data_IF_223295634825
#
_entry.id   IF_223295634825
#
_cell.length_a   1.000
_cell.length_b   1.000
_cell.length_c   1.000
_cell.angle_alpha   90.00
_cell.angle_beta   90.00
_cell.angle_gamma   90.00
#
_symmetry.space_group_name_H-M   'P 1'
#
loop_
_entity.id
_entity.type
_entity.pdbx_description
1 polymer ?
#
# COMPACT_ATOMS: atom_id res chain seq x y z
N UNK A 1 10.38 42.03 -22.08
CA UNK A 1 8.73 41.50 -21.72
C UNK A 1 8.67 40.67 -20.76
N UNK A 2 7.95 40.70 -19.54
CA UNK A 2 7.71 39.44 -18.51
C UNK A 2 7.12 38.00 -19.27
N UNK A 3 7.38 37.28 -20.08
CA UNK A 3 6.80 36.69 -20.40
C UNK A 3 6.18 35.74 -19.55
N UNK A 4 4.85 35.67 -19.68
CA UNK A 4 3.95 34.80 -18.35
C UNK A 4 3.79 33.48 -18.58
N UNK A 5 3.72 33.00 -17.20
CA UNK A 5 3.48 31.42 -17.25
C UNK A 5 3.05 30.45 -18.90
N UNK A 6 3.90 29.95 -19.61
CA UNK A 6 3.32 28.77 -20.28
C UNK A 6 3.28 27.46 -20.55
N UNK A 7 2.50 26.44 -20.34
CA UNK A 7 2.66 25.54 -20.93
C UNK A 7 2.64 25.02 -21.99
N UNK A 8 3.75 24.25 -22.56
CA UNK A 8 4.30 23.89 -23.89
C UNK A 8 3.75 21.96 -23.72
N UNK A 9 3.11 21.21 -24.46
CA UNK A 9 2.61 20.29 -24.49
C UNK A 9 3.44 19.73 -25.66
N UNK A 10 3.99 18.48 -25.30
CA UNK A 10 4.87 17.51 -26.54
C UNK A 10 4.71 16.18 -25.92
N UNK A 11 3.93 15.29 -26.98
CA UNK A 11 3.61 14.39 -27.70
C UNK A 11 4.35 13.61 -28.41
N UNK A 12 4.72 12.34 -27.84
CA UNK A 12 5.39 11.26 -28.79
C UNK A 12 4.66 10.13 -29.25
N UNK A 13 4.31 10.08 -30.95
CA UNK A 13 3.58 8.89 -30.69
C UNK A 13 3.87 7.33 -32.23
N UNK A 14 4.50 6.61 -31.26
CA UNK A 14 4.96 5.51 -31.72
C UNK A 14 6.40 5.77 -32.13
N UNK A 15 7.18 6.16 -31.56
CA UNK A 15 8.50 7.24 -31.41
C UNK A 15 8.80 8.15 -31.83
N UNK A 16 7.76 8.63 -32.69
CA UNK A 16 7.78 9.55 -33.54
C UNK A 16 7.45 10.86 -33.07
N UNK A 17 7.97 12.08 -33.30
CA UNK A 17 7.69 13.60 -32.56
C UNK A 17 6.10 13.76 -33.19
N UNK A 18 4.99 13.73 -32.01
CA UNK A 18 3.78 14.16 -32.61
C UNK A 18 3.56 16.01 -32.58
N UNK A 19 3.81 16.09 -31.09
CA UNK A 19 3.82 17.45 -31.15
C UNK A 19 3.93 18.83 -32.08
N UNK A 20 5.68 18.65 -32.66
CA UNK A 20 5.58 19.42 -33.45
C UNK A 20 4.60 19.99 -34.60
N UNK A 21 3.97 18.67 -34.76
CA UNK A 21 2.92 19.06 -35.95
C UNK A 21 1.26 19.49 -35.55
N UNK A 22 1.23 19.14 -34.09
CA UNK A 22 -0.54 19.11 -33.65
C UNK A 22 -0.38 19.90 -32.68
N UNK A 23 0.67 20.33 -31.80
CA UNK A 23 0.85 20.66 -30.18
C UNK A 23 0.52 22.08 -30.44
N UNK A 24 -0.43 23.21 -31.40
CA UNK A 24 -1.36 23.88 -32.14
C UNK A 24 -2.73 23.40 -31.53
N UNK A 25 -2.93 22.31 -32.01
CA UNK A 25 -4.11 21.97 -31.97
C UNK A 25 -4.79 21.18 -30.66
N UNK A 26 -3.84 20.89 -29.95
CA UNK A 26 -4.27 20.54 -28.78
C UNK A 26 -5.11 21.38 -27.87
N UNK A 27 -6.14 20.99 -27.58
CA UNK A 27 -7.26 21.84 -27.05
C UNK A 27 -7.65 21.06 -25.36
N UNK A 28 -7.01 20.16 -25.08
CA UNK A 28 -6.91 19.63 -23.70
C UNK A 28 -6.12 18.94 -23.70
N UNK A 29 -5.73 18.28 -22.27
CA UNK A 29 -4.82 17.28 -21.83
C UNK A 29 -5.36 16.99 -20.78
N UNK A 30 -5.48 15.92 -20.45
CA UNK A 30 -5.57 15.41 -18.93
C UNK A 30 -4.85 13.93 -19.07
N UNK A 31 -3.91 14.10 -17.84
CA UNK A 31 -3.01 13.23 -17.36
C UNK A 31 -3.31 12.49 -15.63
N UNK A 32 -3.87 11.58 -15.83
CA UNK A 32 -4.38 10.55 -14.14
C UNK A 32 -3.27 9.83 -13.73
N UNK A 33 -2.75 9.89 -12.32
CA UNK A 33 -1.70 9.41 -12.09
C UNK A 33 -2.72 8.53 -10.80
N UNK A 34 -2.59 7.42 -10.90
CA UNK A 34 -3.36 6.74 -10.19
C UNK A 34 -2.67 5.94 -9.21
N UNK A 35 -2.44 5.81 -7.70
CA UNK A 35 -1.64 5.59 -6.80
C UNK A 35 -1.80 3.82 -6.69
N UNK A 36 -3.36 3.30 -6.46
CA UNK A 36 -3.59 2.01 -6.90
C UNK A 36 -4.58 1.31 -7.41
N UNK A 37 -5.42 0.32 -8.11
CA UNK A 37 -6.16 -0.07 -8.22
C UNK A 37 -6.76 0.05 -9.34
N UNK A 38 -6.35 1.18 -10.22
CA UNK A 38 -6.60 1.79 -11.78
C UNK A 38 -5.06 1.86 -11.88
N UNK A 39 -4.97 1.89 -13.63
CA UNK A 39 -4.07 2.42 -14.31
C UNK A 39 -4.06 3.82 -14.49
N UNK A 40 -2.95 4.50 -14.74
CA UNK A 40 -2.72 5.49 -14.81
C UNK A 40 -3.41 5.94 -16.66
N UNK A 41 -3.92 7.11 -16.87
CA UNK A 41 -4.77 7.49 -18.27
C UNK A 41 -4.29 8.71 -18.21
N UNK A 42 -4.33 9.17 -20.25
CA UNK A 42 -3.77 10.12 -20.08
C UNK A 42 -5.39 10.14 -21.80
N UNK A 43 -5.74 11.34 -21.59
CA UNK A 43 -7.09 12.04 -22.49
C UNK A 43 -6.42 13.30 -23.19
N UNK A 44 -6.57 13.23 -24.59
CA UNK A 44 -6.25 14.31 -25.70
C UNK A 44 -7.20 14.62 -25.97
N UNK A 45 -7.51 16.05 -26.64
CA UNK A 45 -8.45 16.18 -27.30
C UNK A 45 -8.12 17.22 -28.17
N UNK A 46 -8.30 17.59 -29.40
CA UNK A 46 -7.52 17.90 -30.27
C UNK A 46 -8.44 18.56 -31.40
N UNK A 47 -8.26 20.12 -32.02
CA UNK A 47 -9.25 20.91 -32.45
C UNK A 47 -9.03 19.82 -34.36
N UNK A 48 -10.10 19.34 -34.52
CA UNK A 48 -9.96 18.35 -35.95
C UNK A 48 -10.57 19.06 -37.05
N UNK A 49 -10.67 20.53 -37.26
CA UNK A 49 -11.20 21.24 -38.33
C UNK A 49 -10.68 20.63 -39.49
N UNK A 50 -9.41 20.54 -39.21
CA UNK A 50 -8.75 20.35 -40.52
C UNK A 50 -8.85 18.41 -40.67
N UNK A 51 -9.26 18.50 -42.15
CA UNK A 51 -9.98 17.26 -42.99
C UNK A 51 -8.50 16.06 -42.69
N UNK A 52 -7.36 16.68 -42.57
CA UNK A 52 -6.13 15.81 -41.80
C UNK A 52 -6.40 14.56 -41.38
N UNK A 53 -7.35 14.61 -40.35
CA UNK A 53 -7.66 13.61 -39.23
C UNK A 53 -8.34 12.46 -39.85
N UNK A 54 -9.24 12.66 -40.73
CA UNK A 54 -9.78 11.81 -41.48
C UNK A 54 -9.15 10.96 -42.61
N UNK A 55 -7.90 11.36 -43.49
CA UNK A 55 -7.03 11.03 -44.48
C UNK A 55 -5.58 10.52 -43.93
N UNK A 56 -5.82 9.58 -43.07
CA UNK A 56 -4.69 8.84 -42.43
C UNK A 56 -3.63 9.81 -41.66
N UNK A 57 -4.62 10.22 -40.75
CA UNK A 57 -3.77 10.77 -39.58
C UNK A 57 -4.38 10.16 -38.35
N UNK A 58 -5.73 9.88 -38.92
CA UNK A 58 -6.44 8.90 -37.82
C UNK A 58 -5.08 7.90 -36.95
N UNK A 59 -4.92 8.16 -35.72
CA UNK A 59 -4.44 7.35 -34.80
C UNK A 59 -4.84 6.19 -34.69
N UNK A 60 -4.21 5.17 -34.74
CA UNK A 60 -4.64 3.52 -34.75
C UNK A 60 -4.70 3.23 -33.35
N UNK A 61 -5.27 2.25 -32.54
CA UNK A 61 -5.32 1.29 -31.44
C UNK A 61 -4.13 0.88 -31.13
N UNK A 62 -3.71 0.48 -30.16
CA UNK A 62 -2.40 -0.05 -29.60
C UNK A 62 -1.42 0.67 -29.58
N UNK A 63 -1.11 2.08 -30.73
CA UNK A 63 -0.24 2.87 -30.66
C UNK A 63 0.40 2.91 -29.54
N UNK A 64 1.76 3.55 -29.54
CA UNK A 64 2.06 4.08 -28.22
C UNK A 64 2.18 5.42 -27.64
N UNK A 65 1.71 6.11 -26.48
CA UNK A 65 1.62 7.39 -26.29
C UNK A 65 2.79 7.74 -25.45
N UNK A 66 3.91 8.61 -25.50
CA UNK A 66 4.83 9.42 -24.64
C UNK A 66 4.68 10.67 -24.55
N UNK A 67 3.21 11.65 -23.70
CA UNK A 67 3.11 12.88 -23.05
C UNK A 67 4.00 13.25 -22.19
N UNK A 68 4.40 14.74 -22.62
CA UNK A 68 5.15 15.35 -21.46
C UNK A 68 4.33 16.77 -21.59
N UNK A 69 4.55 17.18 -20.41
CA UNK A 69 3.98 18.09 -19.82
C UNK A 69 5.24 19.70 -19.36
N UNK A 70 5.34 20.86 -20.33
CA UNK A 70 6.34 21.45 -19.82
C UNK A 70 6.19 22.85 -19.42
N UNK A 71 6.01 23.35 -18.37
CA UNK A 71 6.59 24.61 -17.93
C UNK A 71 7.33 25.28 -18.20
N UNK A 72 6.72 26.75 -18.60
CA UNK A 72 7.94 27.74 -18.82
C UNK A 72 8.00 28.43 -18.14
N UNK A 73 8.62 29.69 -17.75
CA UNK A 73 8.76 30.51 -16.40
C UNK A 73 7.67 30.41 -15.30
N UNK A 74 7.58 29.51 -14.63
CA UNK A 74 6.35 29.03 -13.80
C UNK A 74 6.22 29.64 -12.56
N UNK A 75 7.73 29.46 -11.82
CA UNK A 75 7.97 30.48 -10.72
C UNK A 75 8.82 31.90 -10.93
N UNK A 76 9.52 32.46 -11.85
CA UNK A 76 9.71 33.93 -12.64
C UNK A 76 10.41 32.75 -14.47
N UNK A 77 11.21 34.00 -14.39
CA UNK A 77 11.48 34.27 -15.65
C UNK A 77 12.59 33.37 -16.19
N UNK A 78 12.81 32.16 -16.78
CA UNK A 78 13.75 31.23 -17.42
C UNK A 78 13.17 29.93 -16.38
N UNK A 79 12.59 29.93 -15.43
CA UNK A 79 12.07 28.78 -14.88
C UNK A 79 11.32 27.73 -15.69
N UNK A 80 12.34 26.40 -16.01
CA UNK A 80 11.32 25.60 -16.37
C UNK A 80 11.20 24.04 -15.86
N UNK A 81 9.99 23.85 -15.78
CA UNK A 81 9.77 22.41 -15.14
C UNK A 81 9.27 21.07 -16.46
N UNK A 82 9.49 20.18 -16.57
CA UNK A 82 9.08 18.96 -17.15
C UNK A 82 8.67 18.06 -16.46
N UNK A 83 7.16 17.59 -16.66
CA UNK A 83 6.53 16.73 -16.46
C UNK A 83 6.82 15.31 -17.39
N UNK A 84 7.48 14.29 -17.07
CA UNK A 84 7.13 12.99 -17.84
C UNK A 84 6.26 12.00 -17.13
N UNK A 85 4.79 12.10 -18.13
CA UNK A 85 3.35 11.24 -18.06
C UNK A 85 3.78 10.12 -18.05
N UNK A 86 4.33 9.57 -18.66
CA UNK A 86 4.60 7.68 -18.72
C UNK A 86 4.50 7.34 -20.29
N UNK A 87 4.53 5.93 -20.41
CA UNK A 87 4.17 5.35 -21.38
C UNK A 87 2.57 5.09 -21.27
N UNK A 88 1.99 4.99 -22.00
CA UNK A 88 0.85 4.52 -22.90
C UNK A 88 0.17 3.74 -23.93
N UNK A 89 -0.65 2.83 -23.75
CA UNK A 89 -0.93 2.42 -25.07
C UNK A 89 -2.37 3.22 -25.41
N UNK A 90 -2.56 3.64 -26.76
CA UNK A 90 -3.93 3.83 -26.90
C UNK A 90 -4.57 3.13 -27.35
N UNK A 91 -6.15 3.21 -26.46
CA UNK A 91 -7.07 2.55 -26.38
C UNK A 91 -8.14 3.11 -26.91
N UNK A 92 -8.23 4.49 -26.74
CA UNK A 92 -10.13 5.19 -27.35
C UNK A 92 -9.42 6.22 -28.24
N UNK A 93 -10.49 5.98 -29.69
CA UNK A 93 -10.21 7.11 -30.32
C UNK A 93 -11.74 7.46 -31.02
N UNK A 94 -12.03 8.77 -30.59
CA UNK A 94 -13.43 9.66 -30.58
C UNK A 94 -13.16 10.47 -31.65
N UNK A 95 -14.01 10.79 -32.97
CA UNK A 95 -14.08 11.68 -34.12
C UNK A 95 -15.63 12.57 -33.63
N UNK A 96 -15.56 13.35 -33.24
CA UNK A 96 -17.23 14.44 -33.15
C UNK A 96 -17.01 14.88 -34.54
N UNK A 97 -18.37 15.14 -35.19
CA UNK A 97 -18.40 16.60 -36.48
C UNK A 97 -18.59 17.53 -35.61
N UNK A 98 -19.36 18.20 -34.81
CA UNK A 98 -20.01 19.51 -34.33
C UNK A 98 -19.93 19.29 -32.51
N UNK A 99 -18.98 20.15 -32.15
CA UNK A 99 -17.88 20.88 -33.07
C UNK A 99 -17.14 19.30 -33.59
N UNK A 100 -16.38 20.39 -34.64
CA UNK A 100 -14.61 18.86 -35.06
C UNK A 100 -13.90 18.84 -33.95
N UNK A 101 -13.74 17.47 -33.46
CA UNK A 101 -12.85 17.41 -32.09
C UNK A 101 -12.65 15.75 -32.08
N UNK A 102 -11.02 15.39 -31.90
CA UNK A 102 -10.41 14.44 -31.94
C UNK A 102 -10.36 14.26 -30.97
N UNK A 103 -11.11 12.99 -29.75
CA UNK A 103 -10.36 12.65 -28.59
C UNK A 103 -9.84 11.61 -28.60
N UNK A 104 -8.46 10.94 -27.69
CA UNK A 104 -7.26 10.00 -28.21
C UNK A 104 -7.06 9.82 -26.32
N UNK A 105 -7.41 8.45 -26.31
CA UNK A 105 -7.58 7.81 -24.90
C UNK A 105 -7.02 6.90 -24.58
N UNK A 106 -6.02 6.87 -23.54
CA UNK A 106 -4.94 5.78 -23.44
C UNK A 106 -4.63 5.41 -22.01
N UNK A 107 -4.04 4.50 -21.47
CA UNK A 107 -4.11 3.66 -20.35
C UNK A 107 -2.30 3.36 -20.43
N UNK A 108 -1.82 3.51 -19.21
CA UNK A 108 -0.67 2.56 -18.89
C UNK A 108 -0.66 0.97 -18.63
N UNK A 109 -1.49 0.58 -19.09
CA UNK A 109 -1.74 -0.67 -18.24
C UNK A 109 -1.25 -1.61 -20.05
N UNK A 110 -0.82 -2.66 -20.15
CA UNK A 110 0.17 -3.37 -21.07
C UNK A 110 -1.86 -3.51 -21.80
N UNK A 111 -2.58 -3.35 -22.54
CA UNK A 111 -3.73 -3.44 -23.11
C UNK A 111 -3.12 -3.86 -24.74
N UNK A 112 -2.20 -4.22 -24.88
CA UNK A 112 -1.58 -4.59 -26.17
C UNK A 112 -1.50 -6.25 -25.90
N UNK A 113 -1.58 -6.86 -24.97
CA UNK A 113 -1.43 -8.07 -23.81
C UNK A 113 -2.26 -8.90 -23.40
N UNK A 114 -2.78 -9.65 -23.20
CA UNK A 114 -3.25 -11.07 -22.46
C UNK A 114 -3.12 -10.35 -21.13
N UNK A 115 -2.57 -9.44 -20.86
CA UNK A 115 -2.23 -9.44 -19.20
C UNK A 115 -3.78 -9.23 -18.63
N UNK A 116 -4.86 -8.35 -18.82
CA UNK A 116 -6.12 -7.98 -18.47
C UNK A 116 -7.23 -8.59 -18.91
N UNK A 117 -7.40 -9.78 -19.98
CA UNK A 117 -7.90 -10.31 -20.68
C UNK A 117 -7.57 -12.08 -20.79
N UNK A 118 -6.89 -12.66 -20.70
CA UNK A 118 -6.28 -13.76 -20.48
C UNK A 118 -7.17 -14.88 -18.88
N UNK A 119 -7.97 -15.11 -18.93
CA UNK A 119 -8.42 -16.08 -17.94
C UNK A 119 -7.53 -17.19 -17.81
N UNK A 120 -6.77 -17.49 -16.67
CA UNK A 120 -5.80 -18.55 -16.62
C UNK A 120 -5.69 -19.52 -15.31
N UNK A 121 -6.16 -20.64 -14.53
CA UNK A 121 -5.62 -21.35 -13.96
C UNK A 121 -4.44 -22.11 -13.53
N UNK A 122 -4.05 -21.54 -12.98
CA UNK A 122 -2.87 -21.73 -12.26
C UNK A 122 -2.31 -21.70 -10.64
N UNK A 123 -1.79 -23.00 -11.01
CA UNK A 123 -1.83 -23.63 -8.73
C UNK A 123 -0.09 -22.96 -8.90
N UNK A 124 0.16 -22.33 -7.90
CA UNK A 124 0.80 -21.73 -7.14
C UNK A 124 1.31 -22.28 -6.45
N UNK A 125 2.58 -23.10 -5.81
CA UNK A 125 2.83 -23.79 -4.98
C UNK A 125 4.65 -23.48 -4.39
N UNK A 126 4.69 -23.50 -3.20
CA UNK A 126 6.37 -23.12 -2.57
C UNK A 126 7.17 -21.83 -3.19
N UNK A 127 6.34 -20.93 -3.57
CA UNK A 127 6.31 -20.13 -3.79
C UNK A 127 6.55 -18.85 -3.08
N UNK A 128 6.58 -17.04 -3.70
CA UNK A 128 6.12 -15.52 -3.11
C UNK A 128 5.96 -15.20 -3.06
N UNK A 129 5.16 -14.00 -3.18
CA UNK A 129 4.29 -13.22 -3.59
C UNK A 129 4.82 -12.30 -4.91
N UNK A 130 6.63 -12.05 -4.41
CA UNK A 130 7.23 -11.53 -5.45
C UNK A 130 7.52 -12.39 -6.85
N UNK A 131 7.70 -13.73 -6.11
CA UNK A 131 8.08 -14.63 -7.43
C UNK A 131 7.07 -15.06 -8.34
N UNK A 132 5.56 -14.31 -7.89
CA UNK A 132 4.45 -14.75 -8.89
C UNK A 132 4.77 -13.56 -9.68
N UNK A 133 4.72 -12.49 -8.72
CA UNK A 133 4.93 -11.27 -10.15
C UNK A 133 6.32 -11.18 -10.55
N UNK A 134 7.24 -11.90 -10.34
CA UNK A 134 8.51 -11.88 -11.03
C UNK A 134 8.27 -12.42 -12.47
N UNK A 135 7.19 -14.17 -12.65
CA UNK A 135 6.82 -14.59 -13.40
C UNK A 135 5.63 -14.06 -14.15
N UNK A 136 4.50 -13.35 -13.28
CA UNK A 136 3.92 -12.56 -14.23
C UNK A 136 4.15 -11.57 -15.32
N UNK A 137 4.96 -10.69 -14.51
CA UNK A 137 6.01 -9.89 -15.83
C UNK A 137 6.75 -10.36 -16.58
N UNK A 138 7.48 -11.15 -16.53
CA UNK A 138 8.37 -12.06 -17.04
C UNK A 138 7.32 -12.65 -18.33
N UNK A 139 5.97 -13.00 -18.13
CA UNK A 139 5.14 -13.55 -19.39
C UNK A 139 4.42 -12.43 -20.26
N UNK A 140 4.85 -11.15 -19.87
CA UNK A 140 3.74 -10.42 -20.58
C UNK A 140 5.62 -9.64 -21.31
N UNK A 141 6.81 -9.53 -21.08
CA UNK A 141 8.06 -8.61 -21.06
C UNK A 141 7.42 -7.24 -20.80
N UNK A 142 7.22 -7.53 -19.46
CA UNK A 142 7.06 -6.20 -18.44
C UNK A 142 8.36 -6.03 -17.49
N UNK A 143 8.64 -4.56 -17.03
CA UNK A 143 9.25 -4.95 -15.90
C UNK A 143 8.85 -4.81 -14.31
N UNK A 144 9.29 -5.57 -13.92
CA UNK A 144 9.19 -5.43 -12.50
C UNK A 144 10.15 -5.05 -11.46
N UNK A 145 9.25 -4.80 -10.45
CA UNK A 145 9.69 -3.56 -8.92
C UNK A 145 8.81 -4.11 -8.20
N UNK A 146 9.79 -4.72 -6.81
CA UNK A 146 8.81 -4.67 -5.69
C UNK A 146 9.90 -4.15 -4.68
N UNK A 147 8.91 -3.23 -3.89
CA UNK A 147 9.18 -2.24 -2.79
C UNK A 147 8.78 -2.78 -1.26
N UNK A 148 8.57 -4.02 -1.03
CA UNK A 148 8.02 -4.40 0.39
C UNK A 148 8.39 -5.63 0.65
N UNK A 149 8.32 -6.27 1.64
CA UNK A 149 8.22 -7.62 2.71
C UNK A 149 7.75 -8.53 1.41
N UNK A 150 8.61 -9.38 1.23
CA UNK A 150 8.15 -10.45 0.83
C UNK A 150 7.09 -11.73 1.70
N UNK A 151 5.98 -12.70 1.28
CA UNK A 151 5.81 -13.17 1.82
C UNK A 151 5.52 -14.50 1.26
N UNK A 152 5.87 -15.47 1.85
CA UNK A 152 5.22 -16.99 1.36
C UNK A 152 4.40 -17.48 1.40
N UNK A 153 3.99 -18.29 -0.14
CA UNK A 153 2.89 -19.06 -0.68
C UNK A 153 3.02 -20.41 -0.83
N UNK A 154 2.84 -21.03 0.23
CA UNK A 154 2.27 -22.67 0.34
C UNK A 154 2.03 -23.37 -0.60
N UNK A 155 0.78 -22.68 -1.27
CA UNK A 155 -0.45 -23.43 -2.33
C UNK A 155 -1.53 -21.94 -2.53
N UNK A 156 -1.85 -21.24 -3.39
CA UNK A 156 -2.61 -20.56 -3.92
C UNK A 156 -3.28 -21.13 -5.43
N UNK A 157 -4.75 -20.83 -5.72
CA UNK A 157 -5.38 -21.03 -6.84
C UNK A 157 -5.52 -19.65 -7.31
N UNK A 158 -5.16 -19.51 -8.68
CA UNK A 158 -5.15 -18.56 -9.52
C UNK A 158 -6.47 -19.06 -10.35
N UNK A 159 -7.72 -17.83 -10.31
CA UNK A 159 -8.51 -18.10 -10.87
C UNK A 159 -9.11 -16.41 -11.67
N UNK A 160 -8.87 -16.32 -12.62
CA UNK A 160 -8.87 -15.34 -13.61
C UNK A 160 -7.60 -15.00 -14.25
N UNK A 161 -7.81 -13.08 -14.56
CA UNK A 161 -6.77 -12.85 -15.41
C UNK A 161 -5.25 -12.68 -14.53
N UNK A 162 -4.05 -12.98 -15.21
CA UNK A 162 -2.85 -12.39 -14.33
C UNK A 162 -3.31 -11.00 -13.51
N UNK A 163 -3.77 -10.20 -13.97
CA UNK A 163 -3.77 -8.72 -13.66
C UNK A 163 -4.89 -8.81 -12.29
N UNK A 164 -6.00 -9.82 -12.50
CA UNK A 164 -6.89 -9.29 -11.16
C UNK A 164 -6.64 -9.95 -9.94
N UNK A 165 -6.02 -11.31 -10.30
CA UNK A 165 -5.61 -12.46 -9.79
C UNK A 165 -4.53 -11.56 -9.03
N UNK A 166 -3.07 -11.34 -9.41
CA UNK A 166 -1.94 -10.52 -8.73
C UNK A 166 -2.44 -9.53 -7.98
N UNK A 167 -3.23 -8.46 -8.12
CA UNK A 167 -3.48 -7.24 -8.07
C UNK A 167 -4.44 -7.53 -6.26
N UNK A 168 -5.34 -8.93 -6.19
CA UNK A 168 -6.23 -9.61 -5.34
C UNK A 168 -4.82 -10.11 -4.50
N UNK A 169 -4.40 -10.56 -4.46
CA UNK A 169 -2.87 -11.12 -3.86
C UNK A 169 -2.35 -10.23 -3.06
N UNK A 170 -1.83 -9.03 -3.81
CA UNK A 170 -1.03 -7.98 -3.22
C UNK A 170 -2.16 -7.03 -2.36
N UNK A 171 -3.41 -7.24 -2.61
CA UNK A 171 -3.83 -6.61 -1.13
C UNK A 171 -4.29 -7.46 -0.35
N UNK A 172 -4.64 -8.47 -0.81
CA UNK A 172 -4.38 -9.83 0.79
C UNK A 172 -3.58 -9.50 1.74
N UNK A 173 -2.26 -8.88 1.13
CA UNK A 173 -1.46 -8.88 2.25
C UNK A 173 -0.81 -7.04 2.50
N UNK A 174 -1.67 -6.27 2.13
CA UNK A 174 -1.57 -4.63 2.52
C UNK A 174 -0.94 -4.48 1.62
N UNK A 175 -0.37 -4.66 0.35
CA UNK A 175 0.69 -4.28 -1.22
C UNK A 175 -0.21 -3.84 -1.79
N UNK A 176 0.73 -3.02 -2.68
CA UNK A 176 -0.44 -2.06 -3.63
C UNK A 176 0.07 -2.93 -4.76
N UNK A 177 -0.11 -2.81 -6.18
CA UNK A 177 0.08 -3.32 -7.47
C UNK A 177 -0.29 -2.32 -8.08
N UNK A 178 0.74 -1.65 -8.49
CA UNK A 178 0.67 0.03 -9.16
C UNK A 178 1.24 -0.69 -10.87
N UNK A 179 0.63 -0.25 -12.04
CA UNK A 179 0.87 -0.80 -13.52
C UNK A 179 1.10 0.53 -13.91
N UNK A 180 2.60 0.68 -14.44
CA UNK A 180 3.22 1.99 -14.99
C UNK A 180 4.14 1.78 -15.98
N UNK A 181 4.49 2.71 -16.95
CA UNK A 181 5.17 2.20 -18.32
C UNK A 181 5.75 0.70 -18.41
N UNK A 182 5.22 0.21 -18.83
CA UNK A 182 5.15 -1.31 -18.90
C UNK A 182 5.63 -1.98 -17.97
N UNK A 183 5.58 -1.58 -16.68
CA UNK A 183 6.24 -2.19 -15.40
C UNK A 183 5.31 -1.98 -14.53
N UNK A 184 5.05 -3.58 -13.34
CA UNK A 184 4.65 -3.88 -12.22
C UNK A 184 5.02 -3.75 -11.47
N UNK A 185 4.92 -2.49 -10.31
CA UNK A 185 5.69 -2.05 -9.35
C UNK A 185 4.21 -2.35 -8.14
N UNK A 186 5.02 -3.29 -7.61
CA UNK A 186 4.30 -3.85 -6.02
C UNK A 186 5.05 -3.05 -4.74
N UNK A 187 4.40 -2.08 -3.63
CA UNK A 187 4.85 -1.77 -2.89
C UNK A 187 4.00 -1.62 -1.33
N UNK A 188 4.09 -1.60 0.03
CA UNK A 188 3.51 -1.36 0.86
C UNK A 188 3.37 -0.01 0.91
N UNK A 189 1.58 -0.11 1.37
CA UNK A 189 0.60 0.85 1.43
C UNK A 189 1.12 1.43 2.78
N UNK A 190 1.37 1.16 3.95
CA UNK A 190 1.45 1.36 4.95
C UNK A 190 3.03 2.03 5.59
N UNK A 191 3.73 1.16 4.67
CA UNK A 191 5.03 2.16 4.94
C UNK A 191 5.27 3.17 3.95
N UNK A 192 4.91 3.07 2.71
CA UNK A 192 4.83 4.75 1.84
C UNK A 192 4.22 5.83 2.68
N UNK A 193 2.62 5.34 3.22
CA UNK A 193 2.34 6.36 4.44
C UNK A 193 3.46 6.97 5.50
N UNK A 194 4.33 6.03 5.92
CA UNK A 194 5.06 6.21 6.84
C UNK A 194 6.40 7.71 6.62
N UNK A 195 6.71 7.45 4.92
CA UNK A 195 7.32 8.80 4.64
C UNK A 195 7.09 9.89 5.05
N UNK A 196 8.02 11.05 4.61
CA UNK A 196 7.91 11.65 5.01
C UNK A 196 6.97 12.64 3.74
N UNK A 197 6.37 14.10 4.10
CA UNK A 197 5.87 14.84 2.59
C UNK A 197 6.61 15.13 1.70
N UNK A 198 6.49 15.31 0.73
CA UNK A 198 7.35 15.72 -0.46
C UNK A 198 6.96 17.31 -0.85
N UNK A 199 5.48 18.05 -0.01
CA UNK A 199 5.37 18.93 -0.33
C UNK A 199 4.56 19.78 0.88
N UNK A 200 4.19 20.48 1.12
CA UNK A 200 3.19 21.05 1.99
C UNK A 200 2.51 21.98 1.06
N UNK A 201 1.21 21.91 1.18
CA UNK A 201 0.00 23.30 0.54
C UNK A 201 -0.63 23.86 1.67
N UNK A 202 -0.49 25.32 1.49
CA UNK A 202 -1.44 26.24 2.56
C UNK A 202 -2.32 26.61 2.09
N UNK A 203 -3.50 27.27 2.84
CA UNK A 203 -4.71 27.48 1.87
C UNK A 203 -4.64 28.42 0.74
N UNK A 204 -3.58 28.94 1.16
CA UNK A 204 -3.22 30.23 0.11
C UNK A 204 -2.47 29.87 -2.11
N UNK A 205 -2.40 28.33 -1.41
CA UNK A 205 -1.64 27.54 -2.37
C UNK A 205 -3.24 27.41 -3.38
N UNK A 206 -4.03 26.80 -2.50
CA UNK A 206 -5.57 26.43 -2.68
C UNK A 206 -6.40 26.93 -3.87
N UNK A 207 -6.98 26.65 -4.83
CA UNK A 207 -7.88 27.36 -5.67
C UNK A 207 -9.45 26.95 -4.89
N UNK A 208 -9.42 28.26 -4.87
CA UNK A 208 -11.33 28.79 -3.50
C UNK A 208 -12.11 27.91 -3.99
N UNK A 209 -12.65 27.67 -3.21
CA UNK A 209 -14.10 26.22 -3.84
C UNK A 209 -13.69 24.99 -4.36
N UNK A 210 -12.30 24.59 -4.37
CA UNK A 210 -11.87 23.41 -4.68
C UNK A 210 -11.81 21.90 -3.53
N UNK A 211 -11.50 22.37 -2.72
CA UNK A 211 -11.16 21.70 -0.74
C UNK A 211 -12.62 21.38 -0.86
N UNK A 212 -12.27 19.77 -0.65
CA UNK A 212 -13.12 19.01 0.01
C UNK A 212 -12.84 18.04 0.79
N UNK A 213 -13.79 18.03 2.41
CA UNK A 213 -12.95 17.29 3.07
C UNK A 213 -14.00 16.05 3.69
N UNK A 214 -14.24 15.55 3.97
CA UNK A 214 -15.33 14.37 4.37
C UNK A 214 -14.90 13.13 5.31
N UNK A 215 -15.34 12.93 6.28
CA UNK A 215 -14.91 11.51 6.91
C UNK A 215 -16.17 10.51 7.35
N UNK A 216 -16.33 9.37 7.08
CA UNK A 216 -16.78 8.19 7.18
C UNK A 216 -16.61 7.53 8.19
N UNK A 217 -17.39 6.67 8.89
CA UNK A 217 -17.05 5.72 9.76
C UNK A 217 -17.99 4.29 8.93
N UNK A 218 -18.37 4.23 8.32
CA UNK A 218 -19.49 3.31 7.39
C UNK A 218 -18.03 2.75 6.78
N UNK A 219 -17.98 1.50 6.56
CA UNK A 219 -17.30 0.62 6.17
C UNK A 219 -15.74 0.32 7.19
N UNK A 220 -15.09 1.23 8.47
CA UNK A 220 -14.35 1.38 9.38
C UNK A 220 -14.27 0.47 10.06
N UNK A 221 -12.95 0.11 10.52
CA UNK A 221 -13.23 -1.23 11.58
C UNK A 221 -12.29 -0.80 12.88
N UNK A 222 -12.77 -1.19 13.99
CA UNK A 222 -11.75 -0.59 15.38
C UNK A 222 -10.90 -2.30 15.25
N UNK A 223 -11.40 -3.05 14.92
CA UNK A 223 -10.32 -4.76 15.49
C UNK A 223 -11.35 -5.44 14.11
N UNK A 224 -10.84 -6.85 14.55
CA UNK A 224 -11.33 -7.41 13.54
C UNK A 224 -10.80 -9.65 14.06
N UNK A 225 -11.55 -10.10 13.57
CA UNK A 225 -11.49 -11.65 13.60
C UNK A 225 -10.60 -12.46 12.23
N UNK A 226 -9.85 -13.35 12.24
CA UNK A 226 -9.71 -14.03 11.07
C UNK A 226 -9.49 -15.80 11.59
N UNK A 227 -10.65 -16.12 10.85
CA UNK A 227 -10.86 -17.98 11.23
C UNK A 227 -10.45 -18.50 9.62
N UNK A 228 -9.72 -19.66 9.68
CA UNK A 228 -9.23 -20.38 9.15
C UNK A 228 -9.84 -22.16 9.07
N UNK A 229 -10.33 -22.95 8.43
CA UNK A 229 -10.08 -24.50 8.86
C UNK A 229 -9.29 -24.77 7.46
N UNK A 230 -8.21 -25.69 7.92
CA UNK A 230 -7.77 -26.51 7.55
C UNK A 230 -7.97 -27.78 7.81
N UNK A 231 -9.00 -28.20 6.79
CA UNK A 231 -9.20 -29.64 6.50
C UNK A 231 -8.19 -30.78 6.52
N UNK A 232 -7.59 -30.17 5.58
CA UNK A 232 -6.04 -31.38 5.19
C UNK A 232 -5.64 -31.88 6.63
N UNK A 233 -5.42 -30.79 7.26
CA UNK A 233 -4.44 -30.68 8.38
C UNK A 233 -5.12 -30.88 10.05
N UNK A 234 -6.36 -31.04 9.76
CA UNK A 234 -7.25 -31.15 10.91
C UNK A 234 -7.57 -30.14 12.33
N UNK A 235 -6.93 -29.00 11.36
CA UNK A 235 -6.80 -27.51 12.50
C UNK A 235 -8.10 -26.80 11.93
N UNK A 236 -8.30 -25.65 12.95
CA UNK A 236 -7.87 -23.86 12.53
C UNK A 236 -7.22 -23.34 13.01
N UNK A 237 -7.03 -22.20 12.85
CA UNK A 237 -6.17 -20.54 12.39
C UNK A 237 -6.89 -19.75 13.33
N UNK A 238 -7.15 -18.86 14.18
CA UNK A 238 -8.12 -18.21 14.63
C UNK A 238 -7.01 -17.02 14.99
N UNK A 239 -7.28 -15.88 14.75
CA UNK A 239 -6.71 -14.97 15.11
C UNK A 239 -7.41 -13.52 15.47
N UNK A 240 -7.25 -12.13 16.55
CA UNK A 240 -7.78 -11.50 16.37
C UNK A 240 -6.98 -9.97 17.15
N UNK A 241 -7.81 -9.23 16.33
CA UNK A 241 -6.75 -7.94 16.75
C UNK A 241 -7.91 -6.24 17.03
N UNK A 242 -7.16 -6.08 17.89
CA UNK A 242 -8.29 -4.58 18.45
C UNK A 242 -9.62 -4.83 19.06
N UNK A 243 -11.01 -4.48 18.51
CA UNK A 243 -12.08 -5.05 19.36
C UNK A 243 -13.06 -4.17 19.51
N UNK A 244 -14.14 -3.73 20.18
CA UNK A 244 -15.47 -3.18 20.26
C UNK A 244 -16.27 -3.30 19.24
N UNK A 245 -17.56 -2.56 18.51
CA UNK A 245 -18.38 -2.96 17.73
C UNK A 245 -17.76 -2.69 16.79
N UNK A 246 -17.40 -2.55 15.65
CA UNK A 246 -17.06 -2.59 14.62
C UNK A 246 -15.78 -2.87 14.22
N UNK A 247 -16.37 -4.49 14.18
CA UNK A 247 -15.06 -5.45 13.83
C UNK A 247 -15.00 -6.00 12.71
N UNK A 248 -14.37 -6.56 11.97
CA UNK A 248 -14.01 -7.29 10.18
C UNK A 248 -14.19 -8.69 10.49
N UNK A 249 -14.96 -9.69 10.05
CA UNK A 249 -14.29 -10.51 10.26
C UNK A 249 -13.94 -11.53 8.52
N UNK A 250 -12.86 -12.03 8.36
CA UNK A 250 -11.87 -12.48 7.65
C UNK A 250 -11.84 -14.01 7.47
N UNK A 251 -12.30 -14.62 6.62
CA UNK A 251 -12.42 -16.35 6.46
C UNK A 251 -11.39 -16.34 5.30
N UNK A 252 -10.36 -17.09 5.13
CA UNK A 252 -9.19 -16.75 3.73
C UNK A 252 -8.48 -17.64 4.34
N UNK A 253 -7.91 -18.33 3.50
CA UNK A 253 -6.65 -19.12 3.55
C UNK A 253 -5.26 -19.21 4.01
N UNK A 254 -4.98 -19.62 5.47
CA UNK A 254 -3.97 -19.10 5.94
C UNK A 254 -2.77 -20.21 6.33
N UNK A 255 -1.76 -20.04 6.28
CA UNK A 255 -0.57 -21.03 6.59
C UNK A 255 -0.02 -21.57 7.87
N UNK A 256 -0.20 -20.17 8.57
CA UNK A 256 0.50 -20.08 9.97
C UNK A 256 -0.37 -19.17 10.32
N UNK A 257 -0.49 -18.58 12.04
CA UNK A 257 -0.68 -17.41 12.54
C UNK A 257 -0.29 -16.01 12.66
N UNK A 258 0.95 -16.22 12.05
CA UNK A 258 1.51 -15.23 11.35
C UNK A 258 0.64 -14.36 9.98
N UNK A 259 0.86 -15.85 9.41
CA UNK A 259 0.20 -15.01 7.66
C UNK A 259 -1.01 -14.89 7.88
N UNK A 260 -2.24 -15.38 8.89
CA UNK A 260 -3.67 -14.66 9.04
C UNK A 260 -3.34 -13.61 9.53
N UNK A 261 -2.41 -13.07 10.76
CA UNK A 261 -2.00 -11.85 11.39
C UNK A 261 -2.12 -10.90 10.60
N UNK A 262 -1.42 -10.72 9.12
CA UNK A 262 -0.94 -9.78 8.18
C UNK A 262 -2.17 -9.49 7.15
N UNK A 263 -2.76 -11.53 7.23
CA UNK A 263 -4.27 -10.70 6.08
C UNK A 263 -4.91 -10.43 6.65
N UNK A 264 -5.30 -10.21 8.16
CA UNK A 264 -6.36 -9.26 8.44
C UNK A 264 -5.82 -8.08 9.14
N UNK A 265 -4.83 -7.66 9.26
CA UNK A 265 -4.53 -6.45 9.47
C UNK A 265 -4.62 -5.48 8.02
N UNK A 266 -4.12 -6.48 6.84
CA UNK A 266 -4.31 -6.15 5.74
C UNK A 266 -5.59 -5.21 5.53
N UNK A 267 -6.54 -6.23 5.52
CA UNK A 267 -7.66 -5.98 5.64
C UNK A 267 -8.43 -4.94 5.98
N UNK A 268 -8.17 -5.10 6.99
CA UNK A 268 -8.84 -4.15 8.07
C UNK A 268 -7.66 -2.61 7.64
N UNK A 269 -6.60 -2.31 7.24
CA UNK A 269 -5.71 -1.12 7.11
C UNK A 269 -6.84 -0.78 5.78
N UNK A 270 -6.56 -1.90 5.06
CA UNK A 270 -7.09 -1.42 3.57
C UNK A 270 -8.58 -0.67 3.54
N UNK A 271 -9.21 -1.21 4.22
CA UNK A 271 -11.02 -0.74 4.73
C UNK A 271 -11.13 0.54 5.53
N UNK A 272 -10.08 0.77 6.48
CA UNK A 272 -9.51 2.07 6.89
C UNK A 272 -8.95 2.88 6.36
N UNK A 273 -8.52 2.78 4.89
CA UNK A 273 -7.75 3.40 4.59
C UNK A 273 -9.11 4.90 3.54
N UNK A 274 -9.99 4.68 3.68
CA UNK A 274 -11.01 5.41 2.89
C UNK A 274 -11.69 6.12 3.81
N UNK A 275 -11.46 5.94 5.05
CA UNK A 275 -12.48 6.86 6.67
C UNK A 275 -11.81 8.65 6.27
N UNK A 276 -10.56 8.87 5.70
CA UNK A 276 -10.95 10.16 5.75
C UNK A 276 -10.38 10.68 4.28
N UNK A 277 -11.15 11.62 3.01
CA UNK A 277 -10.89 11.91 1.64
C UNK A 277 -11.09 13.32 2.14
N UNK A 278 -9.37 13.82 1.10
CA UNK A 278 -9.87 15.12 1.09
C UNK A 278 -9.16 15.17 -0.39
N UNK A 279 -10.00 16.33 -1.36
CA UNK A 279 -9.74 16.38 -2.46
C UNK A 279 -9.55 18.22 -2.35
N UNK A 280 -8.64 18.41 -3.37
CA UNK A 280 -8.36 19.72 -3.49
C UNK A 280 -7.49 20.14 -5.17
N UNK A 281 -7.12 21.45 -5.72
CA UNK A 281 -7.08 21.76 -6.36
C UNK A 281 -5.97 22.88 -6.30
N UNK A 282 -4.91 22.87 -6.78
CA UNK A 282 -3.73 23.96 -7.27
C UNK A 282 -3.51 24.37 -8.69
N UNK A 283 -3.14 25.51 -9.23
CA UNK A 283 -2.64 25.96 -10.48
C UNK A 283 -1.08 25.17 -10.52
N UNK A 284 -0.84 24.10 -11.14
CA UNK A 284 -0.32 23.36 -11.52
C UNK A 284 0.77 22.59 -10.63
N UNK A 285 1.14 21.62 -10.56
CA UNK A 285 2.15 21.17 -9.45
C UNK A 285 2.88 20.19 -10.24
N UNK A 286 4.28 20.22 -10.12
CA UNK A 286 5.45 19.49 -10.88
C UNK A 286 6.30 18.03 -10.25
N UNK A 287 5.74 18.27 -8.54
CA UNK A 287 6.72 17.39 -7.67
C UNK A 287 5.69 16.71 -7.29
N UNK A 288 4.56 16.62 -6.93
CA UNK A 288 3.44 15.30 -6.08
C UNK A 288 3.01 14.07 -7.08
N UNK A 289 3.34 13.16 -6.85
CA UNK A 289 3.04 12.51 -7.73
C UNK A 289 1.95 11.16 -6.86
N UNK A 290 1.32 10.50 -7.35
CA UNK A 290 -0.03 9.40 -6.41
C UNK A 290 1.16 8.10 -5.81
N UNK A 291 0.58 7.86 -4.71
CA UNK A 291 1.76 7.44 -4.03
C UNK A 291 2.84 7.96 -3.02
N UNK A 292 2.82 9.24 -2.96
CA UNK A 292 3.19 10.49 -2.02
C UNK A 292 2.51 10.92 -1.16
N UNK A 293 3.42 11.38 0.06
CA UNK A 293 2.85 11.77 0.95
C UNK A 293 2.84 13.65 0.88
N UNK A 294 1.46 14.25 1.27
CA UNK A 294 1.80 15.60 1.20
C UNK A 294 1.12 16.48 2.75
N UNK A 295 1.56 17.57 2.77
CA UNK A 295 1.09 17.96 4.19
C UNK A 295 0.34 19.37 3.80
N UNK A 296 -0.94 19.63 4.52
CA UNK A 296 -2.27 20.48 4.38
C UNK A 296 -1.57 21.26 5.27
N UNK A 297 -1.81 22.54 5.52
CA UNK A 297 -1.60 23.74 6.31
C UNK A 297 -2.70 25.21 5.75
N UNK A 298 -2.95 25.92 6.81
CA UNK A 298 -3.58 27.21 7.18
C UNK A 298 -5.21 27.00 7.31
N UNK A 299 -5.85 25.90 7.62
CA UNK A 299 -7.22 25.28 7.80
C UNK A 299 -7.59 25.33 9.27
N UNK A 300 -6.48 25.62 10.22
CA UNK A 300 -6.61 25.66 12.07
C UNK A 300 -6.43 24.29 12.10
N UNK A 301 -6.15 24.05 13.53
CA UNK A 301 -5.94 22.91 14.69
C UNK A 301 -7.39 23.04 14.99
N UNK A 302 -8.51 22.16 14.75
CA UNK A 302 -9.24 22.16 15.30
C UNK A 302 -9.40 21.51 16.69
N UNK A 303 -10.40 21.23 17.51
CA UNK A 303 -10.34 20.63 18.75
C UNK A 303 -10.45 18.97 18.72
N UNK A 304 -10.46 18.63 17.45
CA UNK A 304 -10.18 17.35 16.79
C UNK A 304 -8.84 17.07 15.64
N UNK A 305 -8.14 17.87 15.98
CA UNK A 305 -7.23 17.79 14.79
C UNK A 305 -7.07 18.26 13.46
N UNK A 306 -8.56 18.61 13.65
CA UNK A 306 -8.79 19.90 12.18
C UNK A 306 -8.33 19.42 10.98
N UNK A 307 -8.31 20.12 9.76
CA UNK A 307 -8.34 19.47 8.12
C UNK A 307 -6.77 19.78 7.82
N UNK A 308 -5.63 20.07 8.84
CA UNK A 308 -4.45 20.50 8.85
C UNK A 308 -3.54 19.01 8.78
N UNK A 309 -2.55 18.44 8.34
CA UNK A 309 -2.15 17.53 8.96
C UNK A 309 -1.36 16.79 8.03
N UNK A 310 -0.96 15.45 7.74
CA UNK A 310 -0.11 14.68 6.43
C UNK A 310 -1.17 14.13 5.83
N UNK A 311 -1.63 13.69 4.40
CA UNK A 311 -2.38 12.79 3.97
C UNK A 311 -1.07 12.17 3.16
N UNK A 312 -2.07 10.78 2.78
CA UNK A 312 -1.48 10.23 1.33
C UNK A 312 -2.06 10.35 0.33
N UNK A 313 -1.22 10.48 -1.21
CA UNK A 313 -1.99 10.70 -2.37
C UNK A 313 -2.31 9.79 -3.08
N UNK A 314 -3.59 9.51 -3.35
CA UNK A 314 -4.46 8.19 -4.02
C UNK A 314 -4.47 8.37 -5.55
N UNK A 315 -5.12 10.11 -5.70
CA UNK A 315 -4.67 9.93 -7.24
C UNK A 315 -4.24 11.59 -7.41
N UNK A 316 -3.82 11.83 -8.28
CA UNK A 316 -3.16 13.37 -8.98
C UNK A 316 -3.84 13.02 -10.42
N UNK A 317 -4.42 14.28 -10.56
CA UNK A 317 -5.09 14.90 -11.93
C UNK A 317 -4.49 16.33 -12.42
N UNK A 318 -3.27 16.14 -13.57
CA UNK A 318 -3.06 16.86 -14.04
C UNK A 318 -3.79 17.58 -15.48
N UNK A 319 -4.71 18.54 -15.54
CA UNK A 319 -5.38 18.90 -16.65
C UNK A 319 -4.76 20.16 -17.14
N UNK A 320 -4.74 20.07 -18.39
CA UNK A 320 -4.25 21.27 -19.42
C UNK A 320 -5.41 21.39 -20.04
N UNK A 321 -5.89 22.73 -20.13
CA UNK A 321 -6.65 23.63 -21.18
C UNK A 321 -6.52 25.16 -21.87
N UNK A 322 -6.28 24.88 -22.52
CA UNK A 322 -6.05 26.46 -24.12
C UNK A 322 -6.48 27.35 -22.71
N UNK A 323 -7.67 27.37 -22.46
CA UNK A 323 -8.67 28.28 -22.24
C UNK A 323 -8.31 28.48 -20.91
N UNK A 324 -8.53 27.63 -20.11
CA UNK A 324 -8.37 27.37 -18.71
C UNK A 324 -6.57 27.02 -17.84
N UNK A 325 -5.88 27.05 -18.67
CA UNK A 325 -4.41 26.87 -17.80
C UNK A 325 -3.68 25.12 -17.82
N UNK A 326 -3.24 25.54 -16.68
CA UNK A 326 -2.70 23.86 -16.23
C UNK A 326 -3.02 23.88 -14.51
N UNK A 327 -3.41 22.82 -14.45
CA UNK A 327 -4.34 22.97 -12.84
C UNK A 327 -4.27 21.43 -12.52
N UNK A 328 -3.53 20.72 -11.19
CA UNK A 328 -3.06 20.16 -10.41
C UNK A 328 -4.19 19.93 -9.53
N UNK A 329 -5.26 18.44 -9.79
CA UNK A 329 -6.09 18.08 -8.87
C UNK A 329 -5.68 17.04 -7.59
N UNK A 330 -5.86 17.07 -6.63
CA UNK A 330 -5.24 16.32 -5.76
C UNK A 330 -6.64 15.33 -4.96
N UNK A 331 -6.24 13.58 -5.07
CA UNK A 331 -7.44 13.35 -4.24
C UNK A 331 -6.57 12.35 -2.88
N UNK A 332 -6.88 12.22 -2.24
CA UNK A 332 -5.89 11.79 -0.76
C UNK A 332 -6.58 11.35 0.36
N UNK A 333 -6.01 10.17 0.89
CA UNK A 333 -6.47 9.70 2.30
C UNK A 333 -5.75 9.90 3.67
N UNK A 334 -6.63 10.15 4.71
CA UNK A 334 -6.03 10.45 5.89
C UNK A 334 -5.41 9.69 6.26
N UNK A 335 -4.40 9.82 7.18
CA UNK A 335 -3.26 8.52 7.72
C UNK A 335 -3.60 8.45 9.15
N UNK A 336 -3.66 6.96 9.39
CA UNK A 336 -3.72 6.68 10.50
C UNK A 336 -2.69 5.75 11.07
N UNK A 337 -2.48 5.78 12.28
CA UNK A 337 -1.98 4.38 12.77
C UNK A 337 -2.41 3.00 12.28
N UNK A 338 -1.86 2.29 11.80
CA UNK A 338 -2.40 0.92 10.87
C UNK A 338 -2.40 -0.16 12.37
N UNK A 339 -2.83 -1.08 11.93
CA UNK A 339 -2.96 -2.32 12.94
C UNK A 339 -1.80 -3.20 12.14
N UNK A 340 -1.47 -3.63 13.12
CA UNK A 340 0.12 -4.29 12.79
C UNK A 340 0.23 -5.72 13.51
N UNK A 341 0.60 -6.69 12.69
CA UNK A 341 0.62 -8.21 12.93
C UNK A 341 0.93 -8.74 14.32
N UNK A 342 1.87 -7.52 14.65
CA UNK A 342 2.11 -8.14 15.68
C UNK A 342 1.47 -7.62 17.26
N UNK A 343 0.78 -6.90 17.05
CA UNK A 343 -0.36 -6.40 18.12
C UNK A 343 -1.66 -8.09 17.77
N UNK A 344 -1.34 -8.92 16.72
CA UNK A 344 -2.87 -9.91 16.95
C UNK A 344 -2.20 -10.96 17.65
N UNK A 345 -3.36 -11.11 18.21
CA UNK A 345 -3.57 -11.99 19.59
C UNK A 345 -4.16 -13.56 18.75
N UNK A 346 -3.40 -14.80 18.41
CA UNK A 346 -3.89 -15.98 17.46
C UNK A 346 -2.87 -17.18 18.04
N UNK A 347 -4.08 -18.39 17.96
CA UNK A 347 -3.89 -19.46 18.09
C UNK A 347 -4.35 -20.59 16.54
N UNK A 348 -3.62 -22.09 17.34
CA UNK A 348 -3.96 -23.19 16.66
C UNK A 348 -4.72 -23.79 17.23
N UNK A 349 -5.96 -24.61 16.69
CA UNK A 349 -6.99 -25.33 17.45
C UNK A 349 -6.72 -26.68 16.45
N UNK A 350 -6.09 -27.49 17.30
CA UNK A 350 -6.52 -29.14 16.74
C UNK A 350 -7.40 -29.86 16.63
N UNK A 351 -8.07 -30.23 15.85
CA UNK A 351 -9.27 -30.93 16.11
C UNK A 351 -8.88 -32.38 16.24
N UNK A 352 -9.20 -33.00 17.49
CA UNK A 352 -9.06 -34.63 17.66
C UNK A 352 -10.06 -35.57 17.04
N UNK A 353 -9.22 -36.59 16.50
CA UNK A 353 -10.53 -37.50 16.32
C UNK A 353 -10.71 -38.23 17.03
N UNK A 354 -12.28 -38.01 17.05
CA UNK A 354 -12.63 -39.28 17.93
C UNK A 354 -12.08 -40.30 17.88
N UNK A 355 -10.91 -40.91 18.08
CA UNK A 355 -11.14 -42.34 18.47
C UNK A 355 -10.42 -42.69 19.86
N UNK A 356 -11.12 -43.28 20.05
CA UNK A 356 -12.13 -43.76 21.66
C UNK A 356 -10.65 -44.31 22.38
N UNK A 357 -10.29 -44.32 23.45
CA UNK A 357 -9.98 -44.67 24.47
C UNK A 357 -10.06 -43.34 26.25
N UNK A 358 -10.47 -43.87 26.99
CA UNK A 358 -10.84 -42.93 28.39
C UNK A 358 -9.38 -43.00 28.96
N UNK A 359 -8.94 -41.37 29.46
CA UNK A 359 -8.35 -41.22 30.18
C UNK A 359 -8.95 -39.53 30.59
N UNK A 360 -9.38 -39.73 31.75
CA UNK A 360 -10.12 -38.03 32.11
C UNK A 360 -8.71 -37.36 32.30
N UNK A 361 -8.24 -36.52 31.13
CA UNK A 361 -7.91 -34.94 31.70
C UNK A 361 -8.66 -33.98 31.78
N UNK A 362 -9.13 -33.41 33.07
CA UNK A 362 -9.97 -32.48 33.31
C UNK A 362 -8.84 -30.53 32.98
N UNK A 363 -8.51 -30.43 32.06
CA UNK A 363 -8.33 -29.06 31.58
C UNK A 363 -9.27 -28.26 31.08
N UNK A 364 -10.53 -27.73 32.47
CA UNK A 364 -10.80 -26.08 32.18
C UNK A 364 -10.65 -25.42 31.69
N UNK A 365 -10.18 -25.16 30.58
CA UNK A 365 -9.74 -23.66 29.88
C UNK A 365 -11.04 -22.86 30.48
N UNK A 366 -10.72 -22.16 31.39
CA UNK A 366 -11.61 -20.56 31.71
C UNK A 366 -11.01 -19.11 30.71
N UNK A 367 -11.66 -18.84 30.49
CA UNK A 367 -11.74 -17.79 29.47
C UNK A 367 -11.09 -16.56 30.29
N UNK A 368 -9.86 -16.23 30.51
CA UNK A 368 -9.60 -15.19 31.05
C UNK A 368 -8.99 -14.22 30.46
N UNK A 369 -9.26 -12.81 30.76
CA UNK A 369 -8.70 -11.57 30.55
C UNK A 369 -7.13 -11.44 30.54
N UNK A 370 -6.55 -10.35 29.65
CA UNK A 370 -5.09 -10.70 29.59
C UNK A 370 -4.36 -10.26 31.27
N UNK A 371 -4.76 -10.27 31.96
CA UNK A 371 -4.53 -10.45 33.36
C UNK A 371 -4.10 -11.37 33.93
N UNK A 372 -4.44 -12.62 34.21
CA UNK A 372 -4.74 -13.88 34.98
C UNK A 372 -3.58 -14.45 34.87
N UNK A 373 -2.64 -14.07 33.79
CA UNK A 373 -1.51 -15.60 33.52
C UNK A 373 -0.21 -15.14 33.87
N UNK A 374 -0.24 -14.77 35.39
CA UNK A 374 0.81 -14.73 36.10
C UNK A 374 1.61 -15.96 37.02
N UNK A 375 0.70 -16.25 37.39
CA UNK A 375 0.87 -17.05 38.18
C UNK A 375 1.63 -18.94 37.53
N UNK A 376 2.61 -18.89 37.20
CA UNK A 376 3.43 -20.23 37.10
C UNK A 376 5.12 -20.17 36.22
N UNK A 377 5.52 -18.89 36.73
CA UNK A 377 6.93 -18.77 36.75
C UNK A 377 7.65 -18.99 37.52
N UNK A 378 8.70 -20.32 37.24
CA UNK A 378 9.91 -20.15 38.02
C UNK A 378 10.94 -19.69 37.48
N UNK A 379 11.17 -18.59 38.48
CA UNK A 379 12.43 -17.48 38.13
C UNK A 379 12.68 -17.12 36.67
N UNK A 380 11.55 -16.12 36.18
CA UNK A 380 11.69 -15.72 34.72
C UNK A 380 12.26 -14.11 34.51
N UNK A 381 12.64 -13.78 33.60
CA UNK A 381 13.10 -12.60 33.77
C UNK A 381 12.13 -11.80 33.89
N UNK A 382 12.07 -10.83 34.41
CA UNK A 382 11.12 -9.19 34.97
C UNK A 382 11.12 -8.18 33.99
N UNK A 383 10.13 -7.79 34.09
CA UNK A 383 10.25 -6.44 33.04
C UNK A 383 11.34 -5.14 33.93
N UNK A 384 11.83 -4.95 32.69
CA UNK A 384 13.30 -4.14 32.91
C UNK A 384 14.54 -4.62 33.37
N UNK A 385 14.48 -6.10 33.87
CA UNK A 385 16.18 -7.36 34.12
C UNK A 385 16.57 -6.98 32.87
N UNK A 386 17.87 -6.52 32.69
CA UNK A 386 19.01 -6.78 32.16
C UNK A 386 19.50 -8.70 31.92
N UNK A 387 19.44 -8.87 30.56
CA UNK A 387 19.65 -10.55 30.09
C UNK A 387 20.84 -9.95 28.89
N UNK A 388 22.01 -10.99 29.68
CA UNK A 388 23.24 -10.70 28.14
C UNK A 388 23.03 -12.27 27.25
N UNK A 389 22.77 -11.73 26.36
CA UNK A 389 22.69 -12.46 24.85
C UNK A 389 23.60 -12.98 24.18
N UNK A 390 24.24 -14.32 24.18
CA UNK A 390 25.50 -14.56 22.86
C UNK A 390 24.79 -15.39 21.68
N UNK A 391 24.98 -14.77 20.60
CA UNK A 391 24.67 -15.43 19.35
C UNK A 391 23.22 -15.72 19.52
N UNK A 392 22.31 -14.82 19.95
CA UNK A 392 20.79 -14.92 20.46
C UNK A 392 19.97 -15.20 18.96
N UNK A 393 18.70 -16.08 18.63
CA UNK A 393 18.12 -15.59 17.84
C UNK A 393 16.79 -14.87 18.52
N UNK A 394 16.68 -13.67 17.26
CA UNK A 394 16.07 -12.81 17.64
C UNK A 394 14.57 -12.84 16.37
N UNK A 395 13.91 -13.14 16.89
CA UNK A 395 12.41 -13.23 15.87
C UNK A 395 11.12 -12.23 16.54
N UNK A 396 11.13 -11.65 15.28
CA UNK A 396 9.90 -10.50 14.95
C UNK A 396 8.87 -10.80 15.43
N UNK A 397 7.74 -11.96 16.07
CA UNK A 397 7.22 -12.19 16.64
C UNK A 397 7.35 -13.56 17.82
N UNK A 398 6.28 -13.66 18.89
CA UNK A 398 6.55 -14.68 19.78
C UNK A 398 6.03 -15.95 18.95
N UNK A 399 6.25 -16.28 17.33
CA UNK A 399 5.33 -17.22 17.15
C UNK A 399 5.94 -17.51 15.73
N UNK A 400 7.34 -16.68 15.03
CA UNK A 400 7.72 -17.32 14.46
C UNK A 400 8.79 -17.97 13.80
N UNK A 401 8.74 -18.60 13.06
CA UNK A 401 9.42 -20.24 12.79
C UNK A 401 10.73 -20.00 12.73
N UNK A 402 11.49 -19.23 12.21
CA UNK A 402 12.76 -18.61 11.35
C UNK A 402 13.41 -17.76 12.33
N UNK A 403 13.93 -17.29 13.08
CA UNK A 403 14.98 -16.11 13.53
C UNK A 403 15.27 -15.05 12.31
N UNK A 404 14.58 -14.14 12.40
CA UNK A 404 15.33 -12.42 12.11
C UNK A 404 16.89 -12.58 11.81
N UNK A 405 17.35 -12.40 12.85
CA UNK A 405 18.89 -12.35 13.39
C UNK A 405 19.36 -12.97 14.28
N UNK A 406 20.61 -12.47 14.48
CA UNK A 406 21.52 -13.32 15.51
C UNK A 406 21.89 -12.38 16.55
N UNK A 407 21.68 -11.94 17.51
CA UNK A 407 22.58 -10.76 18.56
C UNK A 407 22.91 -11.27 19.18
N UNK A 408 24.42 -10.69 19.59
CA UNK A 408 25.25 -10.64 21.11
C UNK A 408 25.04 -9.18 21.67
N UNK A 409 25.09 -8.76 22.62
CA UNK A 409 25.25 -7.92 24.05
C UNK A 409 24.16 -8.25 24.83
N UNK A 410 23.95 -6.92 25.90
CA UNK A 410 23.19 -6.81 26.91
C UNK A 410 21.70 -5.81 26.17
N UNK A 411 20.64 -6.85 26.56
CA UNK A 411 19.51 -6.49 26.47
C UNK A 411 18.79 -6.05 27.55
N UNK A 412 16.91 -5.90 27.44
CA UNK A 412 16.67 -5.61 28.65
C UNK A 412 15.12 -6.33 28.22
N UNK A 413 14.54 -7.03 29.16
CA UNK A 413 13.34 -7.55 29.09
C UNK A 413 12.06 -6.76 29.14
N UNK A 414 11.59 -6.49 27.92
CA UNK A 414 10.31 -5.57 27.93
C UNK A 414 9.13 -5.64 28.99
N UNK A 415 8.69 -6.72 29.09
CA UNK A 415 7.22 -6.55 29.98
C UNK A 415 7.64 -7.98 31.28
N UNK A 416 8.36 -8.85 31.06
CA UNK A 416 8.45 -10.33 31.89
C UNK A 416 7.69 -10.85 31.45
N UNK A 417 6.66 -10.88 30.16
CA UNK A 417 5.73 -11.65 29.99
C UNK A 417 6.61 -12.79 28.69
N UNK A 418 6.34 -14.11 29.14
CA UNK A 418 6.41 -15.30 28.44
C UNK A 418 5.19 -15.52 27.58
N UNK A 419 5.76 -15.67 26.24
CA UNK A 419 5.12 -15.66 25.41
C UNK A 419 5.25 -16.97 24.44
N UNK A 420 4.65 -18.03 23.97
CA UNK A 420 5.15 -18.96 23.27
C UNK A 420 6.66 -19.55 23.37
N UNK A 421 7.33 -19.40 24.32
CA UNK A 421 8.16 -19.73 25.21
C UNK A 421 9.73 -18.79 25.16
N UNK A 422 8.89 -17.24 24.96
CA UNK A 422 9.90 -16.38 24.00
C UNK A 422 9.30 -14.74 25.16
N UNK A 423 10.60 -14.50 25.55
CA UNK A 423 10.37 -13.10 26.14
C UNK A 423 10.27 -11.71 25.33
N UNK A 424 9.61 -10.36 25.16
CA UNK A 424 10.28 -9.49 24.57
C UNK A 424 10.98 -9.13 24.86
N UNK A 425 12.35 -8.75 23.91
CA UNK A 425 13.30 -7.76 24.38
C UNK A 425 13.76 -6.12 23.61
N UNK A 426 13.96 -5.35 24.12
CA UNK A 426 14.47 -4.51 24.11
C UNK A 426 15.65 -3.77 24.18
N UNK A 427 16.66 -2.94 23.83
CA UNK A 427 18.02 -2.38 23.54
C UNK A 427 18.13 -1.29 24.86
N UNK A 428 17.00 -0.90 25.41
CA UNK A 428 17.39 0.14 26.54
C UNK A 428 16.61 -0.12 27.44
N UNK A 429 16.74 0.15 28.70
CA UNK A 429 16.07 -0.04 29.97
C UNK A 429 14.78 0.84 30.34
N UNK A 430 15.22 1.90 29.56
CA UNK A 430 14.38 3.42 29.14
C UNK A 430 13.25 2.62 28.02
N UNK A 431 12.97 1.84 27.57
CA UNK A 431 11.73 1.50 26.57
C UNK A 431 10.88 0.43 27.33
N UNK A 432 11.25 -0.39 28.92
CA UNK A 432 10.52 -1.62 28.99
C UNK A 432 9.28 -1.02 29.51
N UNK A 433 8.06 -1.36 28.86
CA UNK A 433 6.92 -1.35 29.48
C UNK A 433 6.28 -0.09 29.13
N UNK A 434 6.84 0.84 27.83
CA UNK A 434 6.25 1.93 27.03
C UNK A 434 5.49 1.49 25.99
N UNK A 435 4.70 2.10 25.45
CA UNK A 435 3.78 2.32 24.63
C UNK A 435 4.42 2.89 23.86
N UNK A 436 3.71 2.68 22.37
CA UNK A 436 3.37 1.53 22.08
C UNK A 436 4.12 0.40 21.72
N UNK A 437 3.49 -0.47 22.23
CA UNK A 437 5.24 -1.79 22.01
C UNK A 437 5.80 -1.95 20.60
N UNK A 438 5.45 -1.65 19.64
CA UNK A 438 6.47 -1.85 18.44
C UNK A 438 7.28 -0.86 18.49
N UNK A 439 7.42 0.20 18.91
CA UNK A 439 7.99 1.31 18.79
C UNK A 439 9.45 0.70 19.87
N UNK A 440 8.91 0.09 20.63
CA UNK A 440 9.65 0.30 22.28
C UNK A 440 10.20 -1.62 22.03
N UNK A 441 9.85 -2.31 21.36
CA UNK A 441 10.52 -3.45 21.33
C UNK A 441 11.41 -3.93 20.42
N UNK A 442 12.88 -4.79 20.66
CA UNK A 442 13.73 -4.97 19.47
C UNK A 442 13.48 -6.30 18.90
N UNK A 443 12.51 -7.45 19.46
CA UNK A 443 12.51 -8.30 18.94
C UNK A 443 11.91 -9.40 20.01
N UNK A 444 11.51 -10.49 19.87
CA UNK A 444 11.68 -11.77 20.25
C UNK A 444 12.38 -13.07 20.39
N UNK A 445 13.31 -13.06 21.89
CA UNK A 445 14.32 -14.04 22.06
C UNK A 445 13.52 -15.18 23.15
N UNK A 446 13.66 -16.40 22.56
CA UNK A 446 13.66 -18.01 23.36
C UNK A 446 14.07 -17.59 24.49
N UNK A 447 13.00 -18.00 25.95
CA UNK A 447 13.37 -18.08 27.44
C UNK A 447 14.74 -18.74 27.68
N UNK A 448 15.32 -19.63 26.70
CA UNK A 448 16.36 -20.71 27.06
C UNK A 448 17.87 -19.84 27.17
N UNK A 449 17.64 -18.70 26.38
CA UNK A 449 18.75 -17.46 26.33
C UNK A 449 18.75 -16.42 27.24
N UNK A 450 17.19 -16.45 27.85
CA UNK A 450 17.39 -15.03 29.20
C UNK A 450 17.49 -15.75 30.13
N UNK A 451 17.33 -16.97 30.68
CA UNK A 451 17.40 -18.22 31.93
C UNK A 451 18.89 -18.32 32.21
N UNK A 452 19.83 -18.55 31.27
CA UNK A 452 21.13 -19.03 31.42
C UNK A 452 22.37 -18.23 32.00
N UNK A 453 21.85 -16.68 31.92
CA UNK A 453 23.22 -15.59 31.87
C UNK A 453 22.78 -14.89 33.54
N UNK A 454 23.16 -14.73 34.32
CA UNK A 454 23.17 -13.99 35.60
C UNK A 454 22.41 -12.82 35.43
N UNK A 455 21.25 -13.08 36.22
CA UNK A 455 20.47 -11.69 36.48
C UNK A 455 20.97 -11.20 37.97
N UNK A 456 21.77 -9.78 37.04
CA UNK A 456 22.21 -8.85 38.60
C UNK A 456 20.92 -8.15 38.16
N UNK A 457 19.96 -8.38 39.64
CA UNK A 457 19.44 -7.34 40.02
C UNK A 457 20.21 -6.19 40.54
N UNK A 458 20.11 -5.13 40.00
CA UNK A 458 20.34 -3.81 40.58
C UNK A 458 18.99 -3.03 41.52
#
# INVERSE_FOLDING_TARGET
>A
MNNGRRVELDVTYNNAPFAGQVGAEIESLTYVDNAADDSDSIDITLDAQDSKWLHGWLPEEGATLRPRIIGRDWNGPGDTHVMECGLFILDDVAYQDAPTTLQVGGVSKPSDTDFSELERETIWKNTSIKRIGESIAGRYGLGFTYDADDYDIECDEQDGTDSSYYNTLCKNYGLILKVYAKRLWVYDRERYKGKRAVQDFDRTNIIPGSLSYNTTLSGTYTGGYFTYTDADKDLDIVCSVGGGNHTKNVNRRATSVYDASVQLCAEINNANHGRVKLKFSVMGNWGVSAGNNLRLTGYGDGLNGGINGKYFVDKVTHKYTKSGGFVTSFECSGIFDPFHYWDVGGHIEYHQSEDSSSESYNSAYETTSPAANAASAAAGATAGAAVTLTKAPFYYTSVAPKPSCYKSGTFYCYDGILVNNRYRITNTAARCGKLPVGKNVTGWVPASYCNGGGITTK
#
